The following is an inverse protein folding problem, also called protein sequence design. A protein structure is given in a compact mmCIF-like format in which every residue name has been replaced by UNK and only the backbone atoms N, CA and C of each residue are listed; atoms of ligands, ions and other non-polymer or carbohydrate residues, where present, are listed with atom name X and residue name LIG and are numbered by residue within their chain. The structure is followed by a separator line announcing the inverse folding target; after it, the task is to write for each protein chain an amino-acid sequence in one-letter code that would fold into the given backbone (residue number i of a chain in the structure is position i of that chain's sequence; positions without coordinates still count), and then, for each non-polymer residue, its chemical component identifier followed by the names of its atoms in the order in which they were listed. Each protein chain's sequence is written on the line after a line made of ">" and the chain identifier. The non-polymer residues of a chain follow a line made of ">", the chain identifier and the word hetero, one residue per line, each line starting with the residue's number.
data_IF_774934576492
#
_entry.id   IF_774934576492
#
_cell.length_a   1.000
_cell.length_b   1.000
_cell.length_c   1.000
_cell.angle_alpha   90.00
_cell.angle_beta   90.00
_cell.angle_gamma   90.00
#
_symmetry.space_group_name_H-M   'P 1'
#
loop_
_entity.id
_entity.type
_entity.pdbx_description
1 polymer ?
#
# COMPACT_ATOMS: atom_id res chain seq x y z
N UNK A 1 -0.71 -31.21 17.11
CA UNK A 1 0.55 -33.06 17.28
C UNK A 1 1.84 -32.37 16.24
N UNK A 2 2.92 -32.31 16.93
CA UNK A 2 3.76 -32.49 18.18
C UNK A 2 3.96 -31.65 18.81
N UNK A 3 4.42 -30.92 19.78
CA UNK A 3 5.59 -29.91 20.43
C UNK A 3 6.47 -30.48 21.01
N UNK A 4 8.01 -29.90 20.74
CA UNK A 4 9.20 -29.96 21.01
C UNK A 4 8.98 -28.86 21.94
N UNK A 5 9.57 -29.46 23.21
CA UNK A 5 9.78 -28.19 24.51
C UNK A 5 11.26 -27.98 24.47
N UNK A 6 11.59 -27.55 24.56
CA UNK A 6 13.29 -26.75 25.05
C UNK A 6 12.81 -25.81 25.71
N UNK A 7 12.81 -25.78 26.63
CA UNK A 7 13.09 -24.42 28.08
C UNK A 7 14.20 -23.68 27.69
N UNK A 8 13.81 -22.45 26.74
CA UNK A 8 15.00 -21.17 26.91
C UNK A 8 14.35 -20.22 27.46
N UNK A 9 15.10 -19.65 28.68
CA UNK A 9 14.76 -18.76 29.47
C UNK A 9 14.08 -17.43 28.38
N UNK A 10 13.20 -17.21 28.81
CA UNK A 10 12.33 -16.35 27.71
C UNK A 10 12.45 -14.90 28.37
N UNK A 11 13.67 -13.97 27.98
CA UNK A 11 14.15 -12.99 28.54
C UNK A 11 13.45 -12.29 27.29
N UNK A 12 11.86 -11.76 27.99
CA UNK A 12 10.74 -10.49 26.96
C UNK A 12 11.98 -9.11 26.82
N UNK A 13 13.19 -9.26 25.86
CA UNK A 13 13.16 -8.20 24.97
C UNK A 13 11.61 -7.42 24.89
N UNK A 14 10.85 -6.20 25.49
CA UNK A 14 10.11 -5.37 24.97
C UNK A 14 10.52 -4.55 23.96
N UNK A 15 10.94 -5.38 23.05
CA UNK A 15 10.93 -4.66 21.29
C UNK A 15 9.98 -3.54 21.12
N UNK A 16 10.52 -2.34 21.01
CA UNK A 16 9.71 -1.35 20.76
C UNK A 16 9.63 -1.35 19.24
N UNK A 17 8.42 -2.35 18.87
CA UNK A 17 8.11 -1.90 17.22
C UNK A 17 7.82 -0.47 16.20
N UNK A 18 8.70 0.07 15.94
CA UNK A 18 8.82 1.73 14.86
C UNK A 18 7.79 0.94 13.67
N UNK A 19 6.40 0.89 13.94
CA UNK A 19 5.51 0.60 12.97
C UNK A 19 4.63 1.98 12.57
N UNK A 20 4.54 1.81 10.83
CA UNK A 20 3.94 3.37 10.39
C UNK A 20 2.13 2.22 10.53
N UNK A 21 1.08 3.43 11.41
CA UNK A 21 -0.27 3.07 10.84
C UNK A 21 -0.19 3.94 9.17
N UNK A 22 -1.21 2.89 8.84
CA UNK A 22 -1.68 3.85 7.46
C UNK A 22 -3.12 3.58 7.51
N UNK A 23 -3.63 4.58 6.83
CA UNK A 23 -4.92 5.16 6.77
C UNK A 23 -5.41 4.57 5.51
N UNK A 24 -6.27 4.31 4.82
CA UNK A 24 -6.56 3.99 3.31
C UNK A 24 -8.27 4.12 3.19
N UNK A 25 -8.92 4.94 2.20
CA UNK A 25 -10.33 5.08 2.01
C UNK A 25 -10.23 4.81 0.63
N UNK A 26 -11.72 4.60 0.41
CA UNK A 26 -12.58 3.86 0.94
C UNK A 26 -12.25 2.38 1.30
N UNK A 27 -12.69 2.18 2.29
CA UNK A 27 -12.74 0.51 2.51
C UNK A 27 -12.87 -0.47 2.05
N UNK A 28 -14.02 -0.18 1.12
CA UNK A 28 -14.77 -1.24 -0.10
C UNK A 28 -15.55 -0.02 -1.10
N UNK A 29 -15.31 -0.39 -2.26
CA UNK A 29 -16.01 -0.01 -3.13
C UNK A 29 -16.56 -0.78 -4.15
N UNK A 30 -17.69 -0.42 -4.88
CA UNK A 30 -18.47 -1.67 -5.79
C UNK A 30 -19.08 -0.10 -6.60
N UNK A 31 -18.29 -0.59 -8.18
CA UNK A 31 -18.36 0.45 -9.07
C UNK A 31 -18.40 -0.10 -10.81
N UNK A 32 -18.91 0.57 -12.03
CA UNK A 32 -19.26 -0.13 -12.83
C UNK A 32 -17.72 -0.12 -13.96
N UNK A 33 -18.15 -1.11 -14.68
CA UNK A 33 -16.84 -1.41 -15.76
C UNK A 33 -16.88 -0.03 -16.67
N UNK A 34 -15.64 0.85 -16.98
CA UNK A 34 -15.76 2.26 -17.49
C UNK A 34 -15.30 3.54 -16.52
N UNK A 35 -16.26 3.08 -15.20
CA UNK A 35 -15.51 4.12 -14.65
C UNK A 35 -14.40 4.27 -13.80
N UNK A 36 -14.43 5.32 -12.70
CA UNK A 36 -12.78 6.16 -12.35
C UNK A 36 -12.88 5.73 -10.62
N UNK A 37 -11.55 5.21 -10.31
CA UNK A 37 -11.57 5.14 -8.40
C UNK A 37 -10.19 5.80 -8.15
N UNK A 38 -11.43 6.29 -6.92
CA UNK A 38 -9.65 6.91 -6.39
C UNK A 38 -9.63 5.93 -4.67
N UNK A 39 -8.23 5.71 -4.52
CA UNK A 39 -7.99 5.04 -3.08
C UNK A 39 -7.26 6.16 -2.61
N UNK A 40 -7.13 6.87 -1.44
CA UNK A 40 -6.57 6.95 -0.67
C UNK A 40 -5.76 6.63 0.60
N UNK A 41 -4.79 7.10 0.48
CA UNK A 41 -3.66 6.36 1.88
C UNK A 41 -2.89 7.79 2.31
N UNK A 42 -2.88 7.30 4.30
CA UNK A 42 -2.75 8.59 4.54
C UNK A 42 -1.65 7.87 5.86
N UNK A 43 -1.05 8.61 6.52
CA UNK A 43 0.06 8.44 7.29
C UNK A 43 0.30 9.99 8.38
N UNK A 44 0.28 9.44 9.62
CA UNK A 44 1.04 11.20 10.44
C UNK A 44 2.99 10.89 10.26
N UNK A 45 3.13 10.08 9.71
CA UNK A 45 5.01 9.96 9.60
C UNK A 45 5.41 11.42 9.21
N UNK A 46 6.07 12.23 9.13
CA UNK A 46 6.58 12.80 8.48
C UNK A 46 8.08 12.78 7.78
N UNK A 47 8.40 11.85 8.24
CA UNK A 47 10.10 11.36 7.64
C UNK A 47 10.09 9.72 7.09
N UNK A 48 8.41 9.55 6.69
CA UNK A 48 8.24 8.43 5.77
C UNK A 48 7.72 9.00 4.49
N UNK A 49 8.78 9.15 3.71
CA UNK A 49 9.02 9.95 1.85
C UNK A 49 8.18 9.06 1.10
N UNK A 50 8.06 7.30 1.40
CA UNK A 50 7.59 6.60 0.19
C UNK A 50 6.36 5.92 0.77
N UNK A 51 5.93 5.70 -0.36
CA UNK A 51 4.58 4.98 -0.74
C UNK A 51 4.26 4.68 -1.49
N UNK A 52 4.16 3.15 -1.58
CA UNK A 52 3.82 1.96 -2.33
C UNK A 52 2.72 1.60 -2.67
N UNK A 53 1.85 1.11 -3.25
CA UNK A 53 0.66 0.60 -3.88
C UNK A 53 1.19 -1.05 -4.53
N UNK A 54 0.27 -1.35 -4.24
CA UNK A 54 0.20 -3.23 -4.24
C UNK A 54 -1.26 -3.56 -4.53
N UNK A 55 -1.41 -4.73 -5.67
CA UNK A 55 -2.70 -5.52 -6.10
C UNK A 55 -2.36 -6.87 -5.75
N UNK A 56 -3.69 -7.44 -4.66
CA UNK A 56 -4.04 -8.69 -4.78
C UNK A 56 -5.24 -9.17 -5.44
N UNK A 57 -4.85 -9.92 -6.32
CA UNK A 57 -5.88 -10.46 -7.27
C UNK A 57 -6.53 -11.40 -6.63
N UNK A 58 -8.51 -12.11 -6.79
CA UNK A 58 -8.81 -13.34 -6.20
C UNK A 58 -7.81 -14.38 -6.75
N UNK A 59 -7.28 -15.17 -5.63
CA UNK A 59 -6.89 -16.64 -5.86
C UNK A 59 -5.53 -16.56 -5.67
N UNK A 60 -4.65 -15.14 -6.11
CA UNK A 60 -3.24 -15.27 -5.86
C UNK A 60 -2.65 -15.22 -4.54
N UNK A 61 -1.53 -15.56 -3.95
CA UNK A 61 -0.87 -15.49 -2.66
C UNK A 61 0.00 -14.09 -3.06
N UNK A 62 0.82 -13.87 -3.68
CA UNK A 62 1.44 -12.85 -3.68
C UNK A 62 0.86 -11.39 -3.96
N UNK A 63 1.47 -10.53 -3.57
CA UNK A 63 1.44 -8.94 -3.98
C UNK A 63 1.74 -8.77 -4.83
N UNK A 64 1.24 -7.89 -6.27
CA UNK A 64 1.70 -7.39 -7.48
C UNK A 64 2.17 -6.03 -6.66
N UNK A 65 3.12 -5.69 -7.15
CA UNK A 65 3.71 -4.12 -6.90
C UNK A 65 3.09 -3.16 -8.48
N UNK A 66 1.99 -1.86 -8.17
CA UNK A 66 1.41 -1.51 -8.34
C UNK A 66 2.96 0.15 -9.22
N UNK A 67 3.08 0.31 -8.12
CA UNK A 67 4.38 1.42 -8.25
C UNK A 67 4.30 2.34 -6.97
N UNK A 68 4.86 3.07 -7.09
CA UNK A 68 5.51 4.26 -5.65
C UNK A 68 5.19 5.49 -5.54
N UNK A 69 5.22 6.31 -5.21
CA UNK A 69 5.28 7.59 -4.68
C UNK A 69 6.27 8.08 -3.63
N UNK A 70 7.62 8.72 -4.19
CA UNK A 70 8.85 9.50 -3.18
C UNK A 70 9.22 10.28 -3.25
N UNK A 71 8.68 10.79 -2.01
CA UNK A 71 8.47 12.18 -1.98
C UNK A 71 7.14 12.86 -3.42
N UNK A 72 7.81 13.28 -4.48
CA UNK A 72 6.96 14.26 -5.24
C UNK A 72 7.59 13.27 -6.85
N UNK A 73 8.37 12.32 -6.65
CA UNK A 73 8.92 11.16 -7.50
C UNK A 73 7.61 10.21 -8.04
N UNK A 74 7.30 9.67 -9.06
CA UNK A 74 5.95 8.52 -8.91
C UNK A 74 6.50 8.20 -10.28
N UNK A 75 6.76 6.79 -9.64
CA UNK A 75 7.21 5.46 -10.62
C UNK A 75 6.15 4.60 -10.71
N UNK A 76 5.90 3.59 -12.06
CA UNK A 76 5.09 2.24 -12.20
C UNK A 76 5.71 1.28 -12.61
N UNK A 77 5.23 0.33 -12.03
CA UNK A 77 5.55 -0.99 -13.27
C UNK A 77 4.91 -0.73 -14.48
N UNK A 78 5.85 -1.42 -15.51
CA UNK A 78 5.32 -1.29 -16.90
C UNK A 78 4.09 -1.64 -17.20
N UNK A 79 3.51 -2.78 -16.45
CA UNK A 79 2.78 -3.44 -16.86
C UNK A 79 1.17 -2.43 -16.23
N UNK A 80 1.57 -2.11 -15.45
CA UNK A 80 0.04 -1.02 -14.56
C UNK A 80 -0.06 0.29 -15.32
N UNK A 81 0.90 0.50 -15.99
CA UNK A 81 0.94 2.13 -16.37
C UNK A 81 -0.66 2.55 -17.43
N UNK A 82 -1.02 1.75 -17.86
CA UNK A 82 -2.03 2.13 -18.77
C UNK A 82 -3.50 2.57 -17.94
N UNK A 83 -3.67 1.84 -16.60
CA UNK A 83 -4.63 1.90 -16.44
C UNK A 83 -4.48 2.36 -14.44
N UNK A 84 -3.48 2.70 -14.10
CA UNK A 84 -3.40 3.03 -12.58
C UNK A 84 -2.53 4.15 -13.05
N UNK A 85 -2.62 5.33 -12.02
CA UNK A 85 -2.43 6.40 -11.95
C UNK A 85 -2.04 6.86 -10.36
N UNK A 86 -0.41 7.49 -9.86
CA UNK A 86 -0.82 7.73 -8.80
C UNK A 86 -0.18 9.33 -8.84
N UNK A 87 -0.83 9.47 -7.43
CA UNK A 87 -0.89 11.29 -7.36
C UNK A 87 -0.57 11.32 -5.31
N UNK A 88 -0.06 12.72 -5.04
CA UNK A 88 0.11 13.09 -4.16
C UNK A 88 1.68 13.80 -3.49
N UNK A 89 1.96 14.40 -2.58
CA UNK A 89 2.95 15.45 -2.25
C UNK A 89 3.62 14.44 -1.38
N UNK A 90 4.69 13.73 -1.05
CA UNK A 90 5.19 13.73 0.58
C UNK A 90 5.76 14.36 1.04
N UNK A 91 6.63 15.17 0.39
CA UNK A 91 7.34 16.40 0.93
C UNK A 91 7.29 17.07 1.94
N UNK A 92 8.36 17.49 2.52
CA UNK A 92 8.06 18.79 3.83
C UNK A 92 7.59 18.06 5.10
N UNK A 93 7.62 18.73 6.22
CA UNK A 93 7.15 18.07 7.84
C UNK A 93 5.65 18.09 7.89
N UNK A 94 5.20 17.33 7.06
CA UNK A 94 3.77 17.59 7.64
C UNK A 94 3.32 15.38 7.54
N UNK A 95 1.60 15.59 7.51
CA UNK A 95 0.97 14.07 6.96
C UNK A 95 1.37 13.64 5.87
N UNK A 96 1.34 12.77 5.88
CA UNK A 96 1.60 12.11 4.31
C UNK A 96 0.26 11.36 3.84
N UNK A 97 0.02 11.96 2.32
CA UNK A 97 -0.79 11.04 1.50
C UNK A 97 -0.72 11.30 0.00
N UNK A 98 -0.88 9.73 -0.26
CA UNK A 98 -0.86 9.37 -1.94
C UNK A 98 -2.12 8.82 -2.39
N UNK A 99 -2.66 8.65 -3.29
CA UNK A 99 -4.23 8.40 -4.01
C UNK A 99 -3.15 7.43 -5.13
N UNK A 100 -4.16 6.56 -5.29
CA UNK A 100 -4.04 5.46 -6.60
C UNK A 100 -5.53 5.91 -6.95
N UNK A 101 -5.31 5.94 -8.14
CA UNK A 101 -6.63 6.18 -9.66
C UNK A 101 -6.56 4.86 -10.44
N UNK A 102 -7.73 4.32 -10.19
CA UNK A 102 -7.63 3.11 -11.69
C UNK A 102 -9.10 4.28 -12.59
N UNK A 103 -8.14 3.88 -13.72
CA UNK A 103 -9.16 4.28 -14.92
C UNK A 103 -9.63 3.51 -15.89
N UNK A 104 -10.58 3.90 -16.67
CA UNK A 104 -11.15 2.53 -17.40
C UNK A 104 -11.16 1.14 -16.54
N UNK A 105 -11.94 1.20 -15.64
CA UNK A 105 -12.31 0.07 -14.74
C UNK A 105 -12.53 -1.22 -15.35
N UNK A 106 -12.11 -2.03 -15.36
CA UNK A 106 -12.28 -3.71 -15.79
C UNK A 106 -12.66 -4.68 -15.46
N UNK A 107 -13.64 -5.39 -15.44
CA UNK A 107 -13.49 -6.45 -14.47
C UNK A 107 -13.41 -7.98 -15.81
N UNK A 108 -12.48 -8.75 -15.33
CA UNK A 108 -12.39 -9.32 -13.66
C UNK A 108 -11.20 -8.80 -12.94
N UNK A 109 -10.20 -8.01 -13.86
CA UNK A 109 -9.14 -7.63 -14.05
C UNK A 109 -8.18 -6.62 -12.59
N UNK A 110 -9.51 -5.74 -12.28
CA UNK A 110 -9.23 -4.32 -11.45
C UNK A 110 -10.33 -4.77 -10.30
N UNK A 111 -10.80 -6.36 -9.77
CA UNK A 111 -11.37 -6.59 -8.95
C UNK A 111 -10.32 -7.93 -8.34
N UNK A 112 -9.93 -6.03 -7.05
CA UNK A 112 -9.03 -7.09 -6.04
C UNK A 112 -8.90 -6.00 -5.16
N UNK A 113 -8.40 -6.77 -4.13
CA UNK A 113 -7.72 -5.98 -2.74
C UNK A 113 -6.47 -5.02 -2.71
N UNK A 114 -6.63 -3.76 -2.91
CA UNK A 114 -5.59 -2.72 -2.65
C UNK A 114 -4.79 -2.36 -1.91
N UNK A 115 -3.45 -2.49 -1.48
CA UNK A 115 -2.92 -2.39 -0.46
C UNK A 115 -1.81 -1.00 -0.38
N UNK A 116 -2.06 -0.27 0.31
CA UNK A 116 -0.66 0.77 0.66
C UNK A 116 0.09 0.47 1.19
N UNK A 117 1.78 0.83 1.70
CA UNK A 117 2.53 0.54 2.53
C UNK A 117 3.38 1.73 2.25
N UNK A 118 3.96 2.06 3.73
CA UNK A 118 4.81 3.31 3.66
C UNK A 118 5.96 2.67 4.87
N UNK A 119 6.98 3.32 3.85
CA UNK A 119 8.16 3.31 4.75
C UNK A 119 9.03 4.49 4.78
N UNK A 120 9.63 4.43 5.37
CA UNK A 120 11.54 5.77 5.60
C UNK A 120 12.17 5.20 4.13
N UNK A 121 12.67 6.06 3.72
CA UNK A 121 13.67 5.63 2.75
C UNK A 121 15.06 5.72 3.04
N UNK A 122 16.16 4.55 2.52
CA UNK A 122 17.31 4.32 3.03
C UNK A 122 17.92 5.01 2.32
#
# INVERSE_FOLDING_TARGET
>A
VSAVSHYYSFFVFLGVCLGVKVFQTPVEIFRTPGEKVQLVCSHEKTDYPLMQWYQKSPGDQALKRIGHLYYNNKEHEEVFKTHFNISGDLSGEKAKSASLFIVDLKAPEHSAVYYCAASFAH
#
